data_IF_343300875737
#
_entry.id   IF_343300875737
#
_cell.length_a   1.000
_cell.length_b   1.000
_cell.length_c   1.000
_cell.angle_alpha   90.00
_cell.angle_beta   90.00
_cell.angle_gamma   90.00
#
_symmetry.space_group_name_H-M   'P 1'
#
loop_
_entity.id
_entity.type
_entity.pdbx_description
1 polymer ?
#
# COMPACT_ATOMS: atom_id res chain seq x y z
N UNK A 1 66.55 78.45 -17.76
CA UNK A 1 67.52 77.18 -18.55
C UNK A 1 67.37 76.11 -17.22
N UNK A 2 67.55 75.11 -18.33
CA UNK A 2 66.86 73.61 -17.51
C UNK A 2 65.45 73.26 -17.90
N UNK A 3 65.62 72.32 -18.99
CA UNK A 3 64.03 71.85 -19.01
C UNK A 3 63.99 70.74 -18.06
N UNK A 4 62.51 70.08 -17.77
CA UNK A 4 62.71 68.98 -17.02
C UNK A 4 61.62 68.20 -17.28
N UNK A 5 61.77 66.78 -18.16
CA UNK A 5 60.46 66.09 -19.32
C UNK A 5 59.73 65.22 -17.83
N UNK A 6 58.54 65.34 -18.26
CA UNK A 6 57.50 64.85 -17.72
C UNK A 6 56.99 63.06 -18.15
N UNK A 7 56.68 62.29 -17.88
CA UNK A 7 56.73 60.85 -18.46
C UNK A 7 55.72 60.52 -17.46
N UNK A 8 54.36 59.75 -18.50
CA UNK A 8 53.36 59.77 -18.13
C UNK A 8 53.08 58.04 -17.25
N UNK A 9 52.53 58.07 -16.60
CA UNK A 9 52.55 57.14 -15.56
C UNK A 9 51.17 56.10 -16.01
N UNK A 10 52.17 55.22 -16.27
CA UNK A 10 50.83 53.59 -17.38
C UNK A 10 49.41 53.47 -16.10
N UNK A 11 48.05 53.23 -16.71
CA UNK A 11 47.17 52.80 -16.02
C UNK A 11 47.26 51.11 -16.11
N UNK A 12 47.27 50.71 -14.53
CA UNK A 12 47.34 49.21 -14.87
C UNK A 12 45.75 48.98 -14.77
N UNK A 13 45.30 48.54 -15.47
CA UNK A 13 43.84 47.54 -15.42
C UNK A 13 44.16 46.21 -14.72
N UNK A 14 43.90 46.23 -13.37
CA UNK A 14 43.24 44.79 -13.18
C UNK A 14 42.03 44.64 -13.27
N UNK A 15 42.04 43.23 -14.26
CA UNK A 15 40.96 42.43 -14.44
C UNK A 15 40.23 41.66 -13.23
N UNK A 16 39.39 42.09 -12.75
CA UNK A 16 38.33 41.61 -11.58
C UNK A 16 37.74 40.47 -12.73
N UNK A 17 38.20 38.58 -12.56
CA UNK A 17 37.56 37.59 -12.93
C UNK A 17 36.64 37.13 -11.86
N UNK A 18 35.27 37.73 -11.83
CA UNK A 18 34.16 37.08 -11.52
C UNK A 18 33.82 35.86 -11.49
N UNK A 19 34.19 34.93 -10.37
CA UNK A 19 34.20 33.48 -10.27
C UNK A 19 32.66 33.47 -10.35
N UNK A 20 31.56 33.30 -11.01
CA UNK A 20 30.51 33.02 -10.88
C UNK A 20 30.29 31.74 -10.23
N UNK A 21 30.33 31.30 -9.14
CA UNK A 21 29.92 29.98 -7.97
C UNK A 21 28.56 29.65 -8.25
N UNK A 22 28.51 28.84 -9.27
CA UNK A 22 27.20 27.83 -9.55
C UNK A 22 26.72 26.87 -8.11
N UNK A 23 25.97 28.24 -7.06
CA UNK A 23 25.81 27.45 -5.76
C UNK A 23 24.63 26.47 -6.94
N UNK A 24 24.73 25.17 -6.36
CA UNK A 24 24.10 23.74 -6.52
C UNK A 24 23.24 23.85 -5.30
N UNK A 25 21.61 24.29 -5.42
CA UNK A 25 21.46 24.05 -4.20
C UNK A 25 20.97 22.88 -4.44
N UNK A 26 21.44 22.41 -3.12
CA UNK A 26 21.39 20.82 -2.44
C UNK A 26 19.31 21.14 -2.47
N UNK A 27 18.92 20.85 -2.86
CA UNK A 27 17.55 20.93 -2.50
C UNK A 27 17.40 19.44 -1.58
N UNK A 28 16.94 20.30 -0.06
CA UNK A 28 16.83 19.04 0.63
C UNK A 28 15.61 18.27 0.37
N UNK A 29 15.62 16.75 0.55
CA UNK A 29 14.86 15.66 0.47
C UNK A 29 13.73 15.95 0.85
N UNK A 30 12.47 15.92 0.57
CA UNK A 30 11.07 16.23 1.21
C UNK A 30 10.52 14.76 1.61
N UNK A 31 10.28 15.02 3.29
CA UNK A 31 9.88 14.14 3.76
C UNK A 31 8.43 13.45 3.85
N UNK A 32 8.56 12.01 3.65
CA UNK A 32 6.89 11.45 3.52
C UNK A 32 7.20 10.37 4.51
N UNK A 33 6.23 10.28 5.22
CA UNK A 33 5.56 9.47 6.63
C UNK A 33 4.56 8.14 5.41
N UNK A 34 5.17 6.95 5.20
CA UNK A 34 4.31 6.09 4.66
C UNK A 34 3.97 4.83 6.10
N UNK A 35 2.44 4.87 6.17
CA UNK A 35 2.35 4.10 7.34
C UNK A 35 1.23 2.69 6.58
N UNK A 36 2.03 1.68 6.66
CA UNK A 36 1.27 -0.24 5.88
C UNK A 36 0.50 -0.27 6.70
N UNK A 37 -0.41 -0.90 5.97
CA UNK A 37 -1.74 -1.83 6.70
C UNK A 37 -1.10 -2.63 7.50
N UNK A 38 -0.23 -3.28 7.54
CA UNK A 38 0.61 -4.43 8.12
C UNK A 38 1.96 -4.48 8.65
N UNK A 39 2.39 -5.81 9.36
CA UNK A 39 3.62 -5.68 9.50
C UNK A 39 4.22 -6.00 8.06
N UNK A 40 6.07 -5.65 8.23
CA UNK A 40 6.32 -6.02 6.90
C UNK A 40 6.57 -7.31 6.66
N UNK A 41 6.42 -7.57 5.55
CA UNK A 41 6.36 -8.97 4.59
C UNK A 41 5.61 -8.27 3.18
N UNK A 42 6.17 -9.19 1.91
CA UNK A 42 6.06 -9.13 0.77
C UNK A 42 5.18 -8.66 0.25
N UNK A 43 3.96 -8.14 0.94
CA UNK A 43 2.65 -7.42 0.24
C UNK A 43 3.01 -5.64 0.61
N UNK A 44 3.98 -5.44 0.85
CA UNK A 44 4.63 -4.57 1.36
C UNK A 44 5.94 -3.83 0.47
N UNK A 45 6.22 -4.94 -0.17
CA UNK A 45 7.80 -5.07 -0.59
C UNK A 45 8.31 -4.17 -1.77
N UNK A 46 7.29 -3.45 -2.73
CA UNK A 46 7.41 -2.67 -3.59
C UNK A 46 8.01 -1.34 -2.68
N UNK A 47 7.53 -0.99 -1.73
CA UNK A 47 7.92 0.23 -0.84
C UNK A 47 9.24 0.24 -0.57
N UNK A 48 8.85 -0.66 0.49
CA UNK A 48 10.77 -1.68 0.63
C UNK A 48 11.90 -1.51 -0.43
N UNK A 49 11.64 -1.75 -1.47
CA UNK A 49 12.43 -2.02 -2.44
C UNK A 49 12.60 -0.68 -3.03
N UNK A 50 11.61 0.00 -2.96
CA UNK A 50 11.89 1.57 -3.59
C UNK A 50 13.08 2.55 -2.56
N UNK A 51 12.75 1.86 -1.35
CA UNK A 51 13.43 2.85 -0.24
C UNK A 51 14.77 2.10 -0.44
N UNK A 52 14.94 0.80 -0.56
CA UNK A 52 16.17 -0.10 -0.53
C UNK A 52 17.38 0.50 -2.14
N UNK A 53 16.49 0.31 -2.87
CA UNK A 53 17.18 0.76 -4.06
C UNK A 53 17.34 2.31 -4.28
N UNK A 54 17.16 3.04 -3.68
CA UNK A 54 17.43 4.80 -4.30
C UNK A 54 16.03 5.29 -4.65
N UNK A 55 15.26 4.63 -4.89
CA UNK A 55 14.22 5.21 -5.92
C UNK A 55 13.94 6.81 -5.60
N UNK A 56 13.30 6.19 -3.99
CA UNK A 56 12.42 7.66 -2.95
C UNK A 56 13.96 8.98 -3.36
N UNK A 57 15.02 8.61 -2.62
CA UNK A 57 15.96 9.59 -3.07
C UNK A 57 16.21 10.07 -4.56
N UNK A 58 16.32 9.13 -5.57
CA UNK A 58 15.94 9.72 -6.58
C UNK A 58 15.21 10.96 -7.47
N UNK A 59 14.31 10.50 -6.67
CA UNK A 59 12.87 12.10 -7.02
C UNK A 59 13.03 12.58 -5.79
N UNK A 60 13.95 13.36 -4.79
CA UNK A 60 14.34 14.06 -3.78
C UNK A 60 13.06 13.83 -2.94
N UNK A 61 13.21 12.39 -2.64
CA UNK A 61 12.31 11.82 -1.48
C UNK A 61 12.91 11.39 -0.04
N UNK A 62 12.62 11.68 0.93
CA UNK A 62 12.78 10.97 2.44
C UNK A 62 11.91 10.39 3.00
N UNK A 63 11.86 8.78 2.47
CA UNK A 63 10.41 8.07 2.88
C UNK A 63 10.94 7.18 3.99
N UNK A 64 9.57 7.87 5.21
CA UNK A 64 9.87 7.08 6.31
C UNK A 64 8.39 5.72 6.47
N UNK A 65 9.26 4.21 6.33
CA UNK A 65 8.35 3.39 6.28
C UNK A 65 7.83 3.21 7.63
N UNK A 66 6.89 3.18 8.49
CA UNK A 66 6.32 2.95 9.33
C UNK A 66 5.50 1.55 9.42
N UNK A 67 5.66 0.33 9.91
CA UNK A 67 4.78 -0.78 9.99
C UNK A 67 3.89 -0.68 10.71
N UNK A 68 2.51 -1.28 10.37
CA UNK A 68 1.13 -1.22 10.92
C UNK A 68 1.43 -2.36 11.61
N UNK A 69 -0.22 -2.61 11.81
CA UNK A 69 -0.09 -4.33 12.48
C UNK A 69 -2.03 -4.62 12.49
N UNK A 70 -2.54 -5.79 13.04
CA UNK A 70 -3.77 -6.11 13.45
C UNK A 70 -4.15 -5.52 14.15
N UNK A 71 -4.06 -4.70 14.90
CA UNK A 71 -4.30 -3.51 15.76
C UNK A 71 -4.16 -2.21 15.73
N UNK A 72 -3.67 -1.85 14.60
CA UNK A 72 -2.86 -0.14 14.07
C UNK A 72 -4.37 -0.39 13.58
N UNK A 73 -4.87 1.78 13.81
CA UNK A 73 -6.32 2.14 13.02
C UNK A 73 -5.09 2.90 12.17
N UNK A 74 -4.92 2.80 10.97
CA UNK A 74 -4.31 3.49 10.08
C UNK A 74 -5.09 4.59 9.67
N UNK A 75 -6.39 4.73 9.22
CA UNK A 75 -6.94 5.96 9.35
C UNK A 75 -6.75 6.86 10.78
N UNK A 76 -7.17 6.88 11.65
CA UNK A 76 -6.91 7.72 12.52
C UNK A 76 -5.61 7.82 12.46
N UNK A 77 -4.62 7.38 12.54
CA UNK A 77 -3.23 8.09 12.21
C UNK A 77 -2.96 9.11 11.19
N UNK A 78 -3.56 8.61 9.82
CA UNK A 78 -4.07 9.92 8.87
C UNK A 78 -4.44 10.68 9.41
N UNK A 79 -5.73 10.77 9.65
CA UNK A 79 -5.92 12.09 10.14
C UNK A 79 -5.79 12.84 11.23
N UNK A 80 -5.07 12.32 12.26
CA UNK A 80 -4.02 13.20 13.28
C UNK A 80 -2.75 13.66 12.86
N UNK A 81 -2.64 13.30 11.08
CA UNK A 81 -1.84 13.56 10.90
C UNK A 81 -0.14 12.96 11.22
N UNK A 82 -0.18 12.25 11.78
CA UNK A 82 0.76 11.06 12.34
C UNK A 82 1.38 10.80 10.98
N UNK A 83 0.92 9.95 9.60
CA UNK A 83 0.94 9.74 8.45
C UNK A 83 1.10 10.75 7.23
N UNK A 84 1.40 10.48 6.22
CA UNK A 84 1.20 11.29 5.11
C UNK A 84 0.46 10.47 4.20
N UNK A 85 0.63 9.19 4.01
CA UNK A 85 -0.20 8.43 3.33
C UNK A 85 -0.13 7.15 4.05
N UNK A 86 -1.22 6.10 4.10
CA UNK A 86 -1.50 4.81 4.47
C UNK A 86 -1.66 4.15 3.38
N UNK A 87 -1.09 2.72 3.59
CA UNK A 87 -2.23 2.08 2.97
C UNK A 87 -3.35 1.54 3.24
N UNK A 88 -4.75 1.64 2.81
CA UNK A 88 -5.70 1.08 3.54
C UNK A 88 -6.73 0.10 1.75
N UNK A 89 -7.92 0.66 2.44
CA UNK A 89 -8.86 -0.39 1.44
C UNK A 89 -10.52 0.64 1.58
N UNK A 90 -10.66 0.84 0.55
CA UNK A 90 -11.58 1.24 -0.34
C UNK A 90 -13.00 1.05 0.34
N UNK A 91 -13.46 -0.33 0.88
CA UNK A 91 -14.50 0.14 2.07
C UNK A 91 -14.51 0.59 3.12
N UNK A 92 -13.24 0.59 3.81
CA UNK A 92 -12.79 1.49 4.88
C UNK A 92 -13.03 3.20 4.84
N UNK A 93 -12.54 3.25 3.31
CA UNK A 93 -12.35 4.73 2.90
C UNK A 93 -13.87 5.15 2.22
N UNK A 94 -14.55 4.27 2.10
CA UNK A 94 -16.02 5.15 1.40
C UNK A 94 -16.91 5.31 2.76
N UNK A 95 -16.77 4.03 3.84
CA UNK A 95 -17.64 4.39 4.75
C UNK A 95 -16.56 5.37 5.60
N UNK A 96 -15.34 6.00 5.72
CA UNK A 96 -15.08 7.20 6.27
C UNK A 96 -15.58 8.36 5.21
N UNK A 97 -15.73 8.21 4.41
CA UNK A 97 -16.34 9.32 3.58
C UNK A 97 -17.49 9.67 3.86
N UNK A 98 -18.44 8.72 3.94
CA UNK A 98 -19.78 8.90 4.61
C UNK A 98 -19.83 9.64 6.24
N UNK A 99 -19.19 9.37 6.93
CA UNK A 99 -19.01 10.06 8.18
C UNK A 99 -18.09 11.42 8.49
N UNK A 100 -17.75 11.87 6.78
CA UNK A 100 -17.43 12.98 6.79
C UNK A 100 -15.31 13.38 6.85
N UNK A 101 -15.44 11.68 6.51
CA UNK A 101 -13.85 11.98 6.82
C UNK A 101 -12.94 12.49 5.26
N UNK A 102 -11.92 13.25 5.64
CA UNK A 102 -11.34 14.21 4.91
C UNK A 102 -9.92 13.40 4.25
N UNK A 103 -10.30 12.58 3.30
CA UNK A 103 -9.11 11.47 3.01
C UNK A 103 -9.27 11.00 1.53
N UNK A 104 -8.67 10.61 0.55
CA UNK A 104 -8.05 10.35 -0.85
C UNK A 104 -7.76 9.25 -1.15
N UNK A 105 -7.94 8.01 -1.95
CA UNK A 105 -7.15 7.54 -2.73
C UNK A 105 -6.43 7.81 -3.55
N UNK A 106 -5.45 7.62 -3.57
CA UNK A 106 -4.49 8.14 -4.69
C UNK A 106 -3.10 7.11 -6.00
N UNK A 107 -3.56 5.72 -5.17
CA UNK A 107 -3.52 4.85 -5.93
C UNK A 107 -3.53 3.72 -5.81
N UNK A 108 -4.04 2.70 -6.68
CA UNK A 108 -4.68 0.94 -6.20
C UNK A 108 -3.23 0.30 -6.61
N UNK A 109 -1.96 -0.06 -5.87
CA UNK A 109 -1.07 -0.61 -6.15
C UNK A 109 -1.27 -2.25 -6.72
N UNK A 110 -2.47 -2.82 -5.68
CA UNK A 110 -3.01 -4.12 -5.83
C UNK A 110 -4.42 -4.36 -6.46
N UNK A 111 -4.45 -4.37 -7.57
CA UNK A 111 -5.46 -4.59 -8.41
C UNK A 111 -6.67 -5.51 -8.03
N UNK A 112 -5.98 -6.96 -7.16
CA UNK A 112 -7.36 -7.94 -6.42
C UNK A 112 -6.26 -7.98 -4.79
N UNK A 113 -7.52 -7.99 -4.00
CA UNK A 113 -7.15 -8.45 -2.34
C UNK A 113 -6.14 -9.51 -2.37
N UNK A 114 -5.25 -9.31 -1.40
CA UNK A 114 -4.63 -10.66 -1.80
C UNK A 114 -5.54 -11.48 -0.34
N UNK A 115 -6.31 -10.27 0.40
CA UNK A 115 -6.69 -11.59 1.65
C UNK A 115 -8.02 -12.56 1.48
N UNK A 116 -8.02 -13.64 1.93
CA UNK A 116 -8.81 -14.39 1.95
C UNK A 116 -9.15 -15.33 3.31
N UNK A 117 -9.78 -16.44 3.62
CA UNK A 117 -9.59 -17.40 4.68
C UNK A 117 -9.49 -18.99 4.30
N UNK A 118 -8.49 -19.01 5.47
CA UNK A 118 -8.08 -20.40 5.58
C UNK A 118 -8.94 -20.99 6.28
N UNK A 119 -9.78 -22.57 5.90
CA UNK A 119 -10.55 -23.20 6.44
C UNK A 119 -9.42 -25.07 6.51
N UNK A 120 -10.02 -25.50 7.11
CA UNK A 120 -9.63 -26.68 7.59
C UNK A 120 -10.26 -27.57 5.96
N UNK A 121 -10.16 -28.75 5.78
CA UNK A 121 -10.11 -29.60 4.63
C UNK A 121 -11.43 -29.91 4.73
N UNK A 122 -12.49 -29.72 5.88
CA UNK A 122 -13.79 -30.36 5.91
C UNK A 122 -14.45 -28.98 5.20
N UNK A 123 -13.81 -27.45 4.95
CA UNK A 123 -14.70 -26.75 4.59
C UNK A 123 -14.58 -26.46 3.13
N UNK A 124 -15.42 -26.86 2.30
CA UNK A 124 -15.22 -26.90 1.09
C UNK A 124 -15.53 -25.57 0.08
N UNK A 125 -16.46 -24.55 0.85
CA UNK A 125 -17.07 -23.32 0.19
C UNK A 125 -17.10 -22.89 1.48
N UNK A 126 -17.26 -21.33 1.15
CA UNK A 126 -17.69 -20.60 2.25
C UNK A 126 -19.03 -20.54 2.77
N UNK A 127 -19.91 -21.27 1.96
CA UNK A 127 -21.11 -21.43 2.97
C UNK A 127 -21.10 -22.39 4.11
N UNK A 128 -20.00 -23.34 4.35
CA UNK A 128 -19.76 -23.87 5.33
C UNK A 128 -19.02 -23.74 6.72
N UNK A 129 -18.97 -21.77 6.69
CA UNK A 129 -17.99 -21.26 7.84
C UNK A 129 -19.04 -20.75 9.07
N UNK A 130 -21.01 -21.62 8.93
CA UNK A 130 -21.55 -21.17 9.68
C UNK A 130 -21.80 -21.61 11.22
N UNK A 131 -20.34 -22.41 11.41
CA UNK A 131 -20.45 -23.13 12.51
C UNK A 131 -18.97 -22.80 13.31
N UNK A 132 -18.43 -22.23 12.25
CA UNK A 132 -16.53 -21.99 12.35
C UNK A 132 -16.72 -20.91 13.18
N UNK A 133 -15.01 -21.21 14.15
CA UNK A 133 -15.26 -19.89 14.82
C UNK A 133 -14.15 -19.09 13.79
N UNK A 134 -14.23 -17.81 13.87
CA UNK A 134 -13.30 -17.03 12.66
C UNK A 134 -12.44 -16.11 13.47
N UNK A 135 -11.42 -16.31 13.13
CA UNK A 135 -10.36 -15.62 13.34
C UNK A 135 -10.05 -14.43 12.87
N UNK A 136 -10.41 -13.22 13.11
CA UNK A 136 -10.26 -11.58 12.43
C UNK A 136 -9.90 -10.44 13.23
N UNK A 137 -9.01 -10.07 12.13
CA UNK A 137 -8.00 -8.60 13.17
C UNK A 137 -9.23 -7.27 13.36
N UNK A 138 -8.53 -6.25 13.55
CA UNK A 138 -9.85 -5.06 13.56
C UNK A 138 -9.50 -4.73 12.28
N UNK A 139 -8.60 -4.43 11.66
CA UNK A 139 -8.32 -4.24 10.39
C UNK A 139 -9.61 -5.13 9.48
N UNK A 140 -9.68 -6.24 9.71
CA UNK A 140 -10.33 -6.90 9.04
C UNK A 140 -11.49 -7.25 9.14
N UNK A 141 -12.23 -6.77 10.71
CA UNK A 141 -13.69 -6.22 10.74
C UNK A 141 -14.14 -5.09 10.21
N UNK A 142 -12.67 -4.06 10.02
CA UNK A 142 -13.29 -2.58 8.70
C UNK A 142 -13.60 -2.82 7.78
N UNK A 143 -13.27 -4.23 7.37
CA UNK A 143 -12.93 -3.90 5.49
C UNK A 143 -13.75 -5.17 5.18
N UNK A 144 -13.28 -6.74 4.87
CA UNK A 144 -13.71 -7.62 4.58
C UNK A 144 -15.00 -8.45 5.03
N UNK A 145 -14.79 -8.10 6.54
CA UNK A 145 -15.85 -8.93 7.38
C UNK A 145 -17.25 -8.47 6.90
N UNK A 146 -17.37 -7.15 6.96
CA UNK A 146 -19.37 -7.05 6.74
C UNK A 146 -19.65 -7.26 5.58
N UNK A 147 -18.79 -7.54 4.82
CA UNK A 147 -19.03 -8.06 3.21
C UNK A 147 -19.16 -9.70 3.43
N UNK A 148 -18.44 -10.33 3.79
CA UNK A 148 -18.51 -11.67 4.36
C UNK A 148 -19.44 -12.17 5.40
N UNK A 149 -20.00 -11.52 5.96
CA UNK A 149 -20.89 -11.95 7.05
C UNK A 149 -22.23 -11.56 6.40
N UNK A 150 -22.47 -10.26 5.59
CA UNK A 150 -23.84 -10.31 4.54
C UNK A 150 -23.48 -11.24 3.43
N UNK A 151 -22.87 -11.70 2.69
CA UNK A 151 -22.78 -12.73 1.45
C UNK A 151 -23.20 -13.62 1.94
N UNK A 152 -22.81 -14.22 3.30
CA UNK A 152 -22.80 -15.94 4.05
C UNK A 152 -23.50 -16.18 4.89
N UNK A 153 -24.42 -14.79 5.31
CA UNK A 153 -25.46 -15.06 6.40
C UNK A 153 -24.67 -15.76 8.16
N UNK A 154 -23.14 -14.56 7.75
CA UNK A 154 -22.48 -15.11 9.16
C UNK A 154 -22.69 -14.26 10.16
N UNK A 155 -22.57 -14.44 11.80
CA UNK A 155 -22.57 -14.10 12.91
C UNK A 155 -21.47 -13.49 13.57
N UNK A 156 -21.35 -11.95 14.00
CA UNK A 156 -20.67 -11.45 14.63
C UNK A 156 -20.11 -12.37 16.34
N UNK A 157 -20.99 -12.72 16.38
CA UNK A 157 -20.96 -13.75 17.73
C UNK A 157 -19.53 -15.14 17.54
N UNK A 158 -19.46 -15.53 16.12
CA UNK A 158 -18.49 -16.24 15.65
C UNK A 158 -17.00 -15.86 15.96
N UNK A 159 -16.87 -14.39 15.97
CA UNK A 159 -15.44 -13.88 15.64
C UNK A 159 -14.92 -13.76 16.95
N UNK A 160 -13.46 -14.26 17.06
CA UNK A 160 -12.14 -13.49 17.49
C UNK A 160 -10.78 -12.82 17.17
N UNK A 161 -10.46 -12.65 17.77
CA UNK A 161 -9.36 -11.69 17.69
C UNK A 161 -7.88 -12.50 16.40
N UNK A 162 -8.03 -11.85 15.76
CA UNK A 162 -6.11 -12.87 15.03
C UNK A 162 -5.05 -11.37 15.49
N UNK A 163 -4.18 -12.22 15.77
CA UNK A 163 -2.90 -11.49 16.19
C UNK A 163 -1.86 -12.22 15.26
N UNK A 164 -2.26 -12.45 13.96
CA UNK A 164 -0.62 -12.74 13.26
C UNK A 164 -0.29 -14.20 13.90
N UNK A 165 -1.05 -15.02 14.55
CA UNK A 165 -0.46 -16.02 15.23
C UNK A 165 -1.29 -17.46 14.37
N UNK A 166 -0.66 -18.19 14.00
CA UNK A 166 -1.48 -19.53 13.08
C UNK A 166 -1.76 -20.72 14.55
N UNK A 167 -1.39 -20.55 15.10
CA UNK A 167 -1.44 -21.77 16.43
C UNK A 167 -2.82 -21.67 16.69
N UNK A 168 -3.71 -21.16 17.11
CA UNK A 168 -5.39 -21.67 17.29
C UNK A 168 -5.84 -22.25 16.18
N UNK A 169 -5.25 -22.15 14.83
CA UNK A 169 -5.92 -22.52 13.39
C UNK A 169 -5.42 -24.26 13.48
N UNK A 170 -3.87 -24.25 13.69
CA UNK A 170 -3.26 -25.26 13.75
C UNK A 170 -3.86 -26.86 14.94
N UNK A 171 -4.14 -26.38 15.71
CA UNK A 171 -4.82 -27.17 16.59
C UNK A 171 -5.93 -26.89 16.99
N UNK A 172 -6.70 -26.30 16.25
CA UNK A 172 -8.50 -26.79 16.11
C UNK A 172 -9.44 -26.90 15.27
N UNK A 173 -9.97 -27.96 14.33
CA UNK A 173 -10.25 -27.56 13.60
C UNK A 173 -11.74 -27.07 13.35
N UNK A 174 -12.08 -26.14 14.27
CA UNK A 174 -12.81 -25.76 14.42
C UNK A 174 -13.05 -24.24 13.94
N UNK A 175 -11.78 -23.84 13.84
CA UNK A 175 -11.00 -22.53 13.32
C UNK A 175 -11.06 -22.46 12.32
N UNK A 176 -11.77 -21.03 11.53
CA UNK A 176 -10.69 -20.95 9.83
C UNK A 176 -10.29 -19.59 10.67
N UNK A 177 -9.19 -18.70 9.86
CA UNK A 177 -9.21 -17.64 10.21
C UNK A 177 -8.68 -16.51 8.76
N UNK A 178 -8.62 -15.10 8.89
CA UNK A 178 -7.78 -14.55 7.92
C UNK A 178 -6.74 -15.18 7.68
N UNK A 179 -6.54 -15.00 6.35
CA UNK A 179 -4.74 -15.18 5.69
C UNK A 179 -4.76 -14.27 4.42
N UNK A 180 -3.55 -13.67 4.05
CA UNK A 180 -2.60 -13.40 2.77
C UNK A 180 -2.92 -14.81 2.29
N UNK A 181 -2.78 -15.12 0.96
CA UNK A 181 -2.51 -15.69 0.33
C UNK A 181 -0.97 -15.86 -0.06
N UNK A 182 0.00 -14.97 0.26
CA UNK A 182 1.13 -14.65 0.06
C UNK A 182 1.92 -15.26 1.39
N UNK A 183 1.06 -15.30 2.85
CA UNK A 183 1.80 -15.53 3.99
C UNK A 183 1.36 -16.66 4.96
N UNK A 184 0.39 -16.55 5.03
CA UNK A 184 0.04 -17.91 5.99
C UNK A 184 -0.50 -18.78 5.36
N UNK A 185 -0.46 -18.67 4.03
CA UNK A 185 -0.88 -20.37 3.31
C UNK A 185 0.06 -20.78 3.62
N UNK A 186 1.23 -20.45 3.25
CA UNK A 186 2.88 -20.94 3.35
C UNK A 186 3.26 -21.27 5.18
N UNK A 187 2.78 -20.73 6.12
CA UNK A 187 2.59 -21.18 7.56
C UNK A 187 2.02 -22.43 7.51
N UNK A 188 1.12 -22.46 7.35
CA UNK A 188 -0.10 -23.79 7.41
C UNK A 188 0.76 -25.26 6.84
N UNK A 189 0.99 -24.61 5.34
CA UNK A 189 1.31 -25.83 4.70
C UNK A 189 3.10 -26.75 5.28
N UNK A 190 3.77 -25.63 6.20
CA UNK A 190 4.63 -25.85 6.68
C UNK A 190 4.54 -26.62 7.60
N UNK A 191 3.01 -26.00 8.60
CA UNK A 191 2.85 -26.80 9.91
C UNK A 191 2.01 -28.34 9.56
N UNK A 192 2.31 -28.31 8.53
CA UNK A 192 2.31 -30.07 7.86
C UNK A 192 -0.29 -29.87 7.73
N UNK A 193 -0.56 -29.24 7.93
CA UNK A 193 -2.00 -28.65 8.21
C UNK A 193 -2.80 -28.67 6.67
N UNK A 194 -3.67 -29.76 6.00
CA UNK A 194 -4.82 -29.93 5.22
C UNK A 194 -5.59 -28.62 5.26
N UNK A 195 -5.76 -27.66 4.34
CA UNK A 195 -6.11 -26.19 4.53
C UNK A 195 -6.69 -25.95 3.03
N UNK A 196 -7.84 -25.71 2.82
CA UNK A 196 -8.39 -24.71 1.90
C UNK A 196 -8.16 -23.42 2.06
N UNK A 197 -7.95 -22.68 1.04
CA UNK A 197 -7.76 -21.35 1.19
C UNK A 197 -9.05 -20.26 -0.23
N UNK A 198 -9.68 -19.53 0.68
CA UNK A 198 -10.36 -18.61 -0.33
C UNK A 198 -10.32 -17.52 -0.58
N UNK A 199 -9.58 -17.24 -1.96
CA UNK A 199 -8.96 -15.77 -2.17
C UNK A 199 -10.36 -15.17 -2.37
N UNK A 200 -10.65 -14.17 -1.31
CA UNK A 200 -11.80 -13.43 -1.12
C UNK A 200 -12.03 -12.63 -2.84
N UNK A 201 -11.02 -12.53 -3.77
CA UNK A 201 -11.49 -11.91 -5.18
C UNK A 201 -11.67 -12.50 -5.52
N UNK A 202 -11.50 -13.90 -5.79
CA UNK A 202 -12.58 -14.74 -6.65
C UNK A 202 -13.60 -15.14 -6.35
N UNK A 203 -13.98 -15.08 -5.01
CA UNK A 203 -15.57 -15.00 -4.33
C UNK A 203 -16.22 -13.93 -4.61
N UNK A 204 -16.32 -13.44 -5.65
CA UNK A 204 -17.41 -11.33 -5.81
C UNK A 204 -16.46 -10.31 -4.85
N UNK A 205 -15.65 -10.50 -4.20
CA UNK A 205 -15.01 -9.63 -2.99
C UNK A 205 -14.76 -7.97 -4.25
N UNK A 206 -15.11 -6.73 -4.46
CA UNK A 206 -14.69 -5.81 -5.58
C UNK A 206 -13.59 -5.00 -5.86
N UNK A 207 -13.41 -4.95 -3.86
CA UNK A 207 -12.30 -3.84 -3.97
C UNK A 207 -10.97 -4.02 -4.46
N UNK A 208 -10.25 -3.18 -4.52
CA UNK A 208 -8.89 -3.15 -4.58
C UNK A 208 -8.07 -3.52 -3.23
N UNK A 209 -6.77 -4.04 -3.56
CA UNK A 209 -6.20 -4.72 -2.18
C UNK A 209 -5.15 -3.68 -1.96
N UNK A 210 -5.15 -3.33 -0.43
CA UNK A 210 -3.71 -1.66 -0.09
C UNK A 210 -3.65 -0.97 -1.20
N UNK A 211 -4.84 -0.18 -1.28
CA UNK A 211 -4.99 1.15 -1.61
C UNK A 211 -4.10 2.49 -1.31
N UNK A 212 -3.38 3.31 -1.65
CA UNK A 212 -2.60 4.15 -0.95
C UNK A 212 -3.49 5.76 -0.94
N UNK A 213 -3.58 5.97 0.85
CA UNK A 213 -4.50 7.00 1.18
C UNK A 213 -3.97 8.01 1.71
N UNK A 214 -4.25 9.37 1.08
CA UNK A 214 -3.24 10.57 1.55
C UNK A 214 -4.61 11.79 2.09
N UNK A 215 -4.58 12.92 3.04
CA UNK A 215 -5.50 13.72 2.98
C UNK A 215 -5.68 14.78 1.93
N UNK A 216 -6.45 15.48 1.73
CA UNK A 216 -6.98 16.36 0.46
C UNK A 216 -5.62 17.72 0.63
N UNK A 217 -5.66 18.01 2.43
CA UNK A 217 -4.54 18.96 2.09
C UNK A 217 -3.25 18.75 1.62
N UNK A 218 -3.01 17.11 2.43
CA UNK A 218 -1.41 16.92 1.91
C UNK A 218 -0.82 16.73 0.54
N UNK A 219 -2.54 16.04 -0.50
CA UNK A 219 -2.72 16.36 -1.67
C UNK A 219 -2.53 17.65 -2.21
N UNK A 220 -3.30 18.81 -2.02
CA UNK A 220 -2.88 19.90 -2.38
C UNK A 220 -1.26 20.59 -2.25
N UNK A 221 -1.18 20.89 -1.27
CA UNK A 221 0.00 21.13 -0.83
C UNK A 221 1.49 20.90 -1.12
N UNK A 222 1.53 19.50 -1.06
CA UNK A 222 2.74 18.86 -1.54
C UNK A 222 2.29 17.40 -2.83
N UNK A 223 1.87 18.44 -3.40
CA UNK A 223 1.31 17.46 -5.02
C UNK A 223 2.52 17.00 -5.66
N UNK A 224 3.81 17.59 -5.59
CA UNK A 224 4.83 17.62 -6.57
C UNK A 224 5.65 16.03 -6.15
N UNK A 225 5.26 16.24 -4.65
CA UNK A 225 5.91 15.02 -4.09
C UNK A 225 5.42 13.82 -3.98
N UNK A 226 3.88 14.13 -3.61
CA UNK A 226 2.65 12.90 -3.83
C UNK A 226 3.14 12.12 -5.16
N UNK A 227 2.88 12.90 -6.40
CA UNK A 227 3.57 12.37 -7.60
C UNK A 227 4.16 11.39 -7.66
N UNK A 228 5.65 12.08 -6.90
CA UNK A 228 7.04 11.74 -7.41
C UNK A 228 6.86 10.39 -6.52
N UNK A 229 6.18 10.44 -5.34
CA UNK A 229 5.86 9.28 -4.07
C UNK A 229 5.52 8.23 -5.17
N UNK A 230 4.10 7.93 -5.53
CA UNK A 230 3.56 7.17 -5.99
C UNK A 230 3.87 6.78 -7.46
N UNK A 231 4.72 7.57 -8.24
CA UNK A 231 5.80 7.32 -9.10
C UNK A 231 6.99 6.12 -8.73
N UNK A 232 7.71 6.68 -7.71
CA UNK A 232 9.10 5.85 -7.18
C UNK A 232 8.17 4.28 -6.41
N UNK A 233 7.08 4.48 -6.23
CA UNK A 233 6.54 3.33 -4.97
C UNK A 233 5.65 2.03 -6.70
N UNK A 234 5.27 2.68 -7.42
CA UNK A 234 5.46 1.59 -8.36
C UNK A 234 6.40 1.39 -9.14
N UNK A 235 7.24 2.47 -9.58
CA UNK A 235 8.97 1.51 -9.73
C UNK A 235 9.71 0.97 -9.17
N UNK A 236 9.18 1.32 -7.98
CA UNK A 236 9.70 -0.07 -6.39
C UNK A 236 9.18 -1.03 -6.98
N UNK A 237 7.77 -1.44 -6.92
CA UNK A 237 6.67 -2.50 -6.86
C UNK A 237 7.44 -3.47 -8.61
N UNK A 238 7.66 -2.50 -9.87
CA UNK A 238 8.21 -3.38 -10.94
C UNK A 238 9.65 -4.18 -10.52
N UNK A 239 10.64 -3.39 -9.98
CA UNK A 239 11.53 -3.58 -9.64
C UNK A 239 11.41 -4.67 -8.45
N UNK A 240 11.06 -4.90 -7.31
CA UNK A 240 10.49 -5.87 -6.25
C UNK A 240 10.35 -6.88 -7.30
N UNK A 241 9.11 -7.32 -7.78
CA UNK A 241 8.96 -8.54 -8.89
C UNK A 241 9.81 -8.84 -9.55
N UNK A 242 10.53 -8.12 -9.80
CA UNK A 242 11.89 -8.13 -10.84
C UNK A 242 12.97 -9.26 -9.90
N UNK A 243 13.26 -8.70 -8.82
CA UNK A 243 14.81 -8.92 -7.92
C UNK A 243 14.39 -8.43 -6.73
N UNK A 244 13.70 -9.34 -5.68
CA UNK A 244 13.09 -8.69 -4.24
C UNK A 244 14.35 -8.59 -3.49
N UNK A 245 15.64 -9.02 -3.65
CA UNK A 245 16.27 -9.35 -2.53
C UNK A 245 16.49 -8.01 -1.97
N UNK A 246 16.69 -6.60 -2.50
CA UNK A 246 16.91 -5.46 -1.70
C UNK A 246 16.31 -5.41 -0.97
N UNK A 247 15.01 -5.45 -0.98
CA UNK A 247 13.91 -5.04 -0.42
C UNK A 247 13.36 -6.11 0.67
N UNK A 248 13.57 -7.54 0.01
CA UNK A 248 13.50 -8.46 1.00
C UNK A 248 14.31 -8.05 2.51
N UNK A 249 15.72 -8.00 2.40
CA UNK A 249 16.72 -7.37 3.18
C UNK A 249 16.08 -6.23 4.37
N UNK A 250 15.50 -5.42 3.83
CA UNK A 250 14.97 -4.22 4.61
C UNK A 250 13.46 -4.82 5.27
N UNK A 251 12.57 -5.44 4.67
CA UNK A 251 11.87 -6.36 5.45
C UNK A 251 12.38 -6.90 6.44
N UNK A 252 13.05 -8.05 6.50
CA UNK A 252 13.94 -8.72 7.30
C UNK A 252 14.52 -7.85 8.59
N UNK A 253 14.67 -6.96 8.25
CA UNK A 253 15.30 -5.64 9.46
C UNK A 253 13.62 -5.32 10.68
N UNK A 254 12.95 -4.74 9.23
CA UNK A 254 11.56 -4.63 10.32
C UNK A 254 10.82 -5.76 10.84
N UNK A 255 10.75 -6.90 10.15
CA UNK A 255 10.29 -8.04 10.76
C UNK A 255 11.34 -9.13 10.62
N UNK A 256 11.37 -9.86 11.42
CA UNK A 256 12.32 -10.77 11.59
C UNK A 256 11.81 -12.08 12.16
N UNK A 257 10.62 -12.19 11.46
CA UNK A 257 9.66 -13.43 11.50
C UNK A 257 9.69 -13.98 9.96
N UNK A 258 10.00 -12.81 8.95
CA UNK A 258 10.25 -13.35 7.98
C UNK A 258 11.24 -14.12 7.22
N UNK A 259 10.97 -15.26 6.92
CA UNK A 259 12.23 -16.22 6.56
C UNK A 259 12.33 -15.97 4.41
N UNK A 260 13.61 -16.33 4.13
CA UNK A 260 13.54 -16.25 3.15
C UNK A 260 13.17 -16.86 2.02
N UNK A 261 12.20 -17.98 2.64
CA UNK A 261 11.34 -19.06 1.52
C UNK A 261 9.94 -18.54 1.97
N UNK A 262 9.75 -17.89 3.27
CA UNK A 262 7.87 -17.37 3.07
C UNK A 262 8.24 -15.67 2.26
N UNK A 263 9.18 -14.82 1.95
CA UNK A 263 8.91 -14.07 0.86
C UNK A 263 9.04 -14.40 -0.13
N UNK A 264 9.90 -15.41 -0.21
CA UNK A 264 10.21 -15.68 -1.66
C UNK A 264 8.71 -16.53 -2.47
N UNK A 265 7.91 -17.39 -1.28
CA UNK A 265 6.33 -17.80 -1.63
C UNK A 265 5.44 -16.97 -1.84
N UNK A 266 5.56 -15.14 -1.24
CA UNK A 266 4.68 -14.16 -1.22
C UNK A 266 5.09 -13.57 -2.65
N UNK A 267 6.56 -13.29 -2.62
CA UNK A 267 6.72 -13.21 -4.08
C UNK A 267 5.85 -13.59 -5.29
N UNK A 268 6.02 -15.25 -5.05
CA UNK A 268 5.56 -15.81 -6.03
C UNK A 268 4.01 -16.13 -6.18
N UNK A 269 3.09 -15.98 -5.02
CA UNK A 269 1.52 -15.48 -5.37
C UNK A 269 1.37 -14.26 -5.46
N UNK A 270 2.29 -13.30 -5.10
CA UNK A 270 1.31 -11.72 -6.05
C UNK A 270 1.56 -12.02 -7.65
N UNK A 271 2.72 -12.65 -7.87
CA UNK A 271 3.14 -12.91 -9.48
C UNK A 271 1.32 -13.87 -9.96
N UNK A 272 1.35 -15.08 -9.69
CA UNK A 272 0.51 -16.24 -10.07
C UNK A 272 -0.69 -15.98 -9.92
N UNK A 273 -1.02 -14.68 -8.75
CA UNK A 273 -2.75 -14.11 -8.50
C UNK A 273 -2.61 -13.15 -9.39
N UNK A 274 -1.74 -12.30 -10.60
CA UNK A 274 -1.88 -10.99 -10.92
C UNK A 274 -2.10 -10.08 -9.73
N UNK A 275 -1.69 -10.43 -8.76
CA UNK A 275 -2.18 -8.98 -7.32
C UNK A 275 -2.27 -7.55 -7.90
N UNK A 276 -1.04 -7.31 -8.87
CA UNK A 276 -0.45 -5.79 -9.21
C UNK A 276 -0.67 -6.06 -10.62
N UNK A 277 -0.48 -6.82 -11.66
CA UNK A 277 0.05 -6.41 -12.71
C UNK A 277 -1.49 -6.74 -13.59
N UNK A 278 -2.81 -7.38 -12.96
CA UNK A 278 -3.59 -7.59 -13.35
C UNK A 278 -4.94 -6.33 -13.38
N UNK A 279 -5.91 -7.05 -14.11
CA UNK A 279 -7.30 -6.16 -13.64
C UNK A 279 -7.29 -4.79 -14.56
N UNK A 280 -7.17 -3.14 -14.36
CA UNK A 280 -7.16 -2.32 -14.94
C UNK A 280 -5.90 -2.03 -15.13
N UNK A 281 -4.59 -2.48 -14.41
CA UNK A 281 -3.23 -2.02 -14.36
C UNK A 281 -2.66 -2.76 -15.48
N UNK A 282 -3.34 -4.33 -16.28
CA UNK A 282 -2.54 -4.59 -17.12
C UNK A 282 -3.09 -3.50 -18.57
N UNK A 283 -3.76 -3.01 -18.58
CA UNK A 283 -3.63 -2.28 -20.08
C UNK A 283 -3.51 -0.48 -19.55
N UNK A 284 -3.47 0.10 -18.24
CA UNK A 284 -3.60 1.45 -17.94
C UNK A 284 -2.30 1.66 -16.87
N UNK A 285 -1.28 0.99 -16.69
CA UNK A 285 0.04 1.27 -15.37
C UNK A 285 -0.88 0.72 -14.13
N UNK A 286 0.81 0.27 -13.77
CA UNK A 286 0.54 -0.50 -12.34
C UNK A 286 0.01 1.05 -10.89
N UNK A 287 -0.77 0.87 -10.09
CA UNK A 287 -1.45 1.60 -9.80
C UNK A 287 -2.60 2.53 -9.73
N UNK A 288 -2.99 2.07 -11.53
CA UNK A 288 -4.70 2.65 -11.90
C UNK A 288 -5.38 2.60 -11.04
N UNK A 289 -6.65 3.25 -11.18
CA UNK A 289 -7.77 3.53 -10.46
C UNK A 289 -9.17 3.68 -11.29
N UNK A 290 -10.13 3.40 -11.73
CA UNK A 290 -11.23 3.47 -12.39
C UNK A 290 -12.41 4.01 -11.47
N UNK A 291 -13.21 4.77 -12.42
CA UNK A 291 -14.90 5.30 -12.12
C UNK A 291 -15.27 3.90 -12.33
N UNK A 292 -14.99 2.91 -13.28
CA UNK A 292 -15.95 1.85 -13.08
C UNK A 292 -15.45 0.73 -11.77
N UNK A 293 -14.35 0.48 -11.57
CA UNK A 293 -14.09 -0.09 -10.02
C UNK A 293 -14.82 0.21 -9.03
N UNK A 294 -14.65 1.88 -8.83
CA UNK A 294 -15.29 2.69 -7.52
C UNK A 294 -16.48 2.28 -7.56
N UNK A 295 -17.47 2.58 -8.47
CA UNK A 295 -18.48 2.67 -8.74
C UNK A 295 -19.08 0.95 -8.56
N UNK A 296 -18.83 -0.18 -9.00
CA UNK A 296 -18.79 -1.31 -8.91
C UNK A 296 -18.24 -1.56 -6.93
N UNK A 297 -17.37 -1.82 -6.61
CA UNK A 297 -17.12 -1.21 -4.45
C UNK A 297 -18.65 -0.59 -4.03
N UNK A 298 -18.46 0.61 -4.51
CA UNK A 298 -19.93 1.50 -3.85
C UNK A 298 -20.88 1.08 -4.22
N UNK A 299 -21.63 0.11 -4.81
CA UNK A 299 -22.79 -0.41 -5.71
C UNK A 299 -22.49 -1.92 -4.69
N UNK A 300 -22.13 -2.44 -4.80
CA UNK A 300 -21.63 -3.68 -4.08
C UNK A 300 -22.59 -3.33 -2.45
N UNK A 301 -21.50 -2.42 -1.79
CA UNK A 301 -21.66 -1.67 -0.31
C UNK A 301 -22.90 -1.57 0.20
N UNK A 302 -23.76 -0.49 -1.32
CA UNK A 302 -24.89 0.00 -1.15
C UNK A 302 -25.81 -1.24 -1.01
N UNK A 303 -25.78 -2.48 -2.08
CA UNK A 303 -26.44 -3.53 -1.94
C UNK A 303 -26.59 -4.29 -0.71
N UNK A 304 -25.53 -4.12 0.13
CA UNK A 304 -25.45 -4.97 1.51
C UNK A 304 -25.48 -4.28 2.52
N UNK A 305 -26.04 -3.11 2.23
CA UNK A 305 -26.38 -1.98 3.29
C UNK A 305 -25.04 -1.21 4.28
N UNK A 306 -23.94 -1.84 3.31
CA UNK A 306 -22.89 -0.46 4.26
C UNK A 306 -22.83 0.29 3.96
N UNK A 307 -23.60 1.03 3.05
CA UNK A 307 -22.91 2.27 2.40
C UNK A 307 -24.18 2.92 2.12
N UNK A 308 -24.77 3.99 2.28
CA UNK A 308 -26.11 5.22 2.07
C UNK A 308 -25.73 4.95 0.34
N UNK A 309 -26.81 5.05 0.01
CA UNK A 309 -26.85 5.16 -1.61
C UNK A 309 -26.32 6.73 -2.13
N UNK A 310 -26.67 7.66 -1.45
CA UNK A 310 -26.75 8.99 -1.23
C UNK A 310 -25.09 9.67 -1.33
N UNK A 311 -24.13 8.59 -0.81
CA UNK A 311 -22.69 8.95 -0.58
C UNK A 311 -22.34 9.13 -1.93
N UNK A 312 -21.37 10.58 -1.91
CA UNK A 312 -20.64 11.02 -2.73
C UNK A 312 -19.15 10.73 -2.54
N UNK A 313 -19.17 8.72 -3.19
CA UNK A 313 -17.93 8.23 -3.75
C UNK A 313 -16.96 8.62 -4.54
N UNK A 314 -17.26 9.82 -5.09
CA UNK A 314 -16.63 10.09 -5.96
C UNK A 314 -14.93 11.01 -5.35
N UNK A 315 -15.50 11.49 -4.36
CA UNK A 315 -14.68 11.89 -3.07
C UNK A 315 -13.32 11.40 -2.86
N UNK A 316 -13.95 9.70 -2.82
CA UNK A 316 -12.70 8.54 -2.52
C UNK A 316 -11.66 8.81 -2.93
N UNK A 317 -11.03 9.34 -3.75
CA UNK A 317 -10.00 9.16 -4.99
C UNK A 317 -10.16 9.92 -5.99
N UNK A 318 -8.41 10.12 -5.99
CA UNK A 318 -8.36 11.21 -7.34
C UNK A 318 -7.14 10.36 -8.53
N UNK A 319 -7.48 10.35 -9.48
CA UNK A 319 -6.61 9.67 -10.70
C UNK A 319 -5.61 10.34 -11.28
N UNK A 320 -5.31 11.62 -10.51
CA UNK A 320 -4.45 12.98 -11.29
C UNK A 320 -2.89 11.88 -11.21
N UNK A 321 -2.53 11.52 -10.29
CA UNK A 321 -1.46 10.93 -9.99
C UNK A 321 -0.64 9.29 -11.17
N UNK A 322 -1.79 8.71 -11.21
CA UNK A 322 -1.79 7.48 -11.85
C UNK A 322 -2.31 7.42 -13.33
N UNK A 323 -2.64 8.55 -13.62
CA UNK A 323 -3.36 8.93 -15.08
C UNK A 323 -2.58 8.83 -16.32
N UNK A 324 -1.40 9.61 -16.04
CA UNK A 324 -0.20 9.76 -16.81
C UNK A 324 0.34 9.30 -16.47
N UNK A 325 1.09 8.51 -15.45
CA UNK A 325 2.16 7.92 -15.24
C UNK A 325 2.99 6.63 -15.72
N UNK A 326 1.88 5.66 -16.09
CA UNK A 326 2.15 4.76 -17.29
C UNK A 326 3.67 3.55 -17.17
N UNK A 327 3.28 3.49 -15.24
CA UNK A 327 5.00 2.91 -15.11
C UNK A 327 4.12 1.64 -15.63
N UNK A 328 5.15 0.50 -16.04
CA UNK A 328 4.78 -0.74 -16.75
C UNK A 328 6.03 -1.67 -16.30
N UNK A 329 6.15 -3.27 -16.26
CA UNK A 329 7.40 -3.95 -16.24
C UNK A 329 8.31 -3.48 -17.16
#
# INVERSE_FOLDING_TARGET
MKTGACLPRGIRWLGLMALGGVSLAVQAEEKIVLLTSWYAQAEQGGYYQAQATGLYKKYGLDVEIRSGGPQVNGMQLLLSKRADVIIGYDLQLLEGIQRGFQAKAIAAPFQYDPQGLLTHADVTSLQGLKDKTLLVSSSGQATWWPWLKAQYQLSDAQVRPYTFNIQPFVVDDAVAQQAYVSSEVFQVQKAGVKANFFLFSEHGYPPYGGILIARPDTIAERKAAMAKFVRASMEGWVSYLKDPAPGNALIKQDNPKMTDDLLAWGVTQIREHHLIDGGDAASQGWGTMTDARWQKTRDFMVSAGLLAAATDWKQAYTTEFVQTMQVKP
#
